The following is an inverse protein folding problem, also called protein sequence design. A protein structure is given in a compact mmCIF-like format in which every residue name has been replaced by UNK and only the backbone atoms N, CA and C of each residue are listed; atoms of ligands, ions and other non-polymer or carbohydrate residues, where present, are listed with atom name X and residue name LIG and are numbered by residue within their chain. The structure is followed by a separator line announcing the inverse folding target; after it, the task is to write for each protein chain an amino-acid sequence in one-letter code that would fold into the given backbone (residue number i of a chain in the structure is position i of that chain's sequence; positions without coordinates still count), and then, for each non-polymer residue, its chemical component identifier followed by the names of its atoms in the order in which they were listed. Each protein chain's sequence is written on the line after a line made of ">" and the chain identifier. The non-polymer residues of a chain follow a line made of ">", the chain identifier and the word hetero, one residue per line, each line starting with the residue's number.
data_IF_657387579086
#
_entry.id   IF_657387579086
#
_cell.length_a   1.000
_cell.length_b   1.000
_cell.length_c   1.000
_cell.angle_alpha   90.00
_cell.angle_beta   90.00
_cell.angle_gamma   90.00
#
_symmetry.space_group_name_H-M   'P 1'
#
loop_
_entity.id
_entity.type
_entity.pdbx_description
1 polymer ?
#
# COMPACT_ATOMS: atom_id res chain seq x y z
N UNK A 1 22.42 -2.66 -23.06
CA UNK A 1 21.91 -1.79 -22.97
C UNK A 1 21.23 -0.56 -22.01
N UNK A 2 21.50 0.31 -21.50
CA UNK A 2 21.32 0.64 -20.52
C UNK A 2 19.81 1.64 -20.58
N UNK A 3 19.27 0.69 -19.72
CA UNK A 3 17.66 0.90 -19.31
C UNK A 3 17.18 2.41 -19.43
N UNK A 4 16.75 2.75 -19.34
CA UNK A 4 16.23 4.69 -18.92
C UNK A 4 15.89 4.02 -17.19
N UNK A 5 15.80 5.95 -16.47
CA UNK A 5 15.24 5.16 -15.22
C UNK A 5 13.87 5.16 -15.07
N UNK A 6 12.91 5.68 -15.91
CA UNK A 6 11.50 5.34 -15.58
C UNK A 6 11.61 3.44 -16.25
N UNK A 7 12.47 3.32 -17.06
CA UNK A 7 12.09 1.14 -17.27
C UNK A 7 12.84 0.81 -15.96
N UNK A 8 13.99 1.50 -15.36
CA UNK A 8 13.88 1.12 -14.19
C UNK A 8 13.63 0.40 -12.90
N UNK A 9 12.70 2.12 -12.63
CA UNK A 9 11.64 1.96 -11.91
C UNK A 9 10.78 1.64 -12.19
N UNK A 10 10.07 1.26 -13.24
CA UNK A 10 8.83 0.08 -13.78
C UNK A 10 9.03 -1.24 -13.23
N UNK A 11 10.20 -1.74 -13.79
CA UNK A 11 10.84 -2.72 -13.62
C UNK A 11 10.82 -3.15 -11.59
N UNK A 12 11.44 -2.19 -10.89
CA UNK A 12 11.60 -2.52 -9.64
C UNK A 12 10.34 -2.33 -8.85
N UNK A 13 9.22 -1.45 -9.27
CA UNK A 13 7.77 -1.33 -9.01
C UNK A 13 7.37 -2.77 -9.67
N UNK A 14 7.45 -3.43 -10.49
CA UNK A 14 6.91 -5.23 -10.90
C UNK A 14 7.32 -5.73 -9.50
N UNK A 15 9.03 -6.32 -9.58
CA UNK A 15 9.26 -6.85 -8.91
C UNK A 15 8.95 -6.50 -7.37
N UNK A 16 8.61 -5.29 -6.81
CA UNK A 16 7.81 -5.12 -5.24
C UNK A 16 7.02 -5.75 -5.05
N UNK A 17 5.82 -5.56 -6.54
CA UNK A 17 4.41 -6.42 -5.96
C UNK A 17 4.89 -7.87 -6.69
N UNK A 18 5.62 -8.32 -7.37
CA UNK A 18 5.68 -9.58 -7.04
C UNK A 18 6.42 -9.99 -6.06
N UNK A 19 7.05 -9.91 -4.72
CA UNK A 19 7.75 -10.39 -3.69
C UNK A 19 6.40 -9.68 -2.43
N UNK A 20 5.53 -8.88 -2.63
CA UNK A 20 4.82 -8.77 -1.66
C UNK A 20 3.46 -10.08 -2.50
N UNK A 21 3.10 -10.22 -3.56
CA UNK A 21 2.25 -11.19 -3.58
C UNK A 21 2.43 -12.24 -3.27
N UNK A 22 4.26 -12.72 -3.25
CA UNK A 22 4.89 -13.78 -2.65
C UNK A 22 4.73 -13.86 -1.20
N UNK A 23 4.39 -12.36 -0.87
CA UNK A 23 4.74 -12.52 1.13
C UNK A 23 3.17 -13.20 1.39
N UNK A 24 1.96 -12.85 0.71
CA UNK A 24 0.53 -12.83 0.78
C UNK A 24 0.53 -14.74 0.42
N UNK A 25 1.03 -14.96 -0.61
CA UNK A 25 0.90 -16.48 -1.23
C UNK A 25 1.17 -17.25 0.77
N UNK A 26 2.58 -17.06 0.98
CA UNK A 26 3.39 -17.69 2.07
C UNK A 26 2.16 -17.43 3.25
N UNK A 27 1.36 -15.95 3.61
CA UNK A 27 0.46 -16.16 4.42
C UNK A 27 -0.40 -17.06 4.41
N UNK A 28 -1.40 -17.29 3.18
CA UNK A 28 -2.30 -17.99 3.03
C UNK A 28 -1.82 -19.16 3.15
N UNK A 29 -0.73 -19.78 3.18
CA UNK A 29 -0.62 -21.19 3.22
C UNK A 29 -0.72 -21.39 4.51
N UNK A 30 0.16 -20.66 5.09
CA UNK A 30 -0.19 -20.64 6.90
C UNK A 30 -1.56 -20.53 7.82
N UNK A 31 -1.87 -19.67 6.67
CA UNK A 31 -3.02 -19.39 7.59
C UNK A 31 -4.79 -20.57 7.81
N UNK A 32 -4.26 -21.83 7.58
CA UNK A 32 -5.02 -22.24 7.70
C UNK A 32 -4.67 -23.49 9.21
N UNK A 33 -3.44 -23.06 9.66
CA UNK A 33 -2.75 -23.22 10.57
C UNK A 33 -2.78 -23.01 11.88
N UNK A 34 -2.17 -21.52 11.84
CA UNK A 34 -2.30 -20.05 12.55
C UNK A 34 -3.36 -18.80 12.24
N UNK A 35 -3.77 -18.58 12.92
CA UNK A 35 -4.46 -17.32 13.42
C UNK A 35 -4.16 -15.68 12.18
N UNK A 36 -4.63 -15.28 11.85
CA UNK A 36 -4.32 -13.78 11.42
C UNK A 36 -3.53 -12.78 12.88
N UNK A 37 -3.83 -13.26 13.45
CA UNK A 37 -3.03 -12.20 14.82
C UNK A 37 -2.29 -12.91 15.02
N UNK A 38 -1.55 -13.69 15.61
CA UNK A 38 -0.50 -14.87 15.67
C UNK A 38 0.18 -14.76 13.99
N UNK A 39 0.11 -14.92 12.95
CA UNK A 39 0.76 -14.76 11.76
C UNK A 39 1.50 -13.22 12.10
N UNK A 40 0.43 -12.21 11.85
CA UNK A 40 0.72 -10.61 11.76
C UNK A 40 1.67 -10.13 13.20
N UNK A 41 1.47 -11.18 14.31
CA UNK A 41 2.67 -10.46 15.53
C UNK A 41 4.06 -11.14 15.15
N UNK A 42 3.70 -12.51 14.83
CA UNK A 42 5.19 -13.36 14.22
C UNK A 42 6.05 -12.75 13.27
N UNK A 43 5.28 -11.57 12.73
CA UNK A 43 5.77 -11.14 11.13
C UNK A 43 6.37 -9.65 11.88
N UNK A 44 5.82 -9.18 12.78
CA UNK A 44 5.98 -8.25 13.76
C UNK A 44 7.38 -8.12 14.22
N UNK A 45 7.71 -9.24 14.81
CA UNK A 45 8.68 -9.82 15.61
C UNK A 45 9.64 -9.97 14.71
N UNK A 46 9.74 -10.41 13.30
CA UNK A 46 10.73 -11.09 12.68
C UNK A 46 11.89 -9.22 12.07
N UNK A 47 10.56 -8.20 11.89
CA UNK A 47 10.42 -7.00 11.11
C UNK A 47 11.44 -6.20 12.41
N UNK A 48 11.27 -6.18 13.41
CA UNK A 48 12.26 -5.14 14.25
C UNK A 48 13.70 -5.21 14.23
N UNK A 49 14.25 -6.51 13.39
CA UNK A 49 15.49 -6.71 13.28
C UNK A 49 16.10 -6.00 11.74
N UNK A 50 15.05 -6.10 11.44
CA UNK A 50 15.37 -5.37 9.93
C UNK A 50 14.87 -3.96 9.81
N UNK A 51 14.17 -3.34 10.54
CA UNK A 51 13.73 -2.21 10.86
C UNK A 51 15.02 -1.35 11.33
N UNK A 52 15.48 -1.80 12.38
CA UNK A 52 16.68 -1.53 12.96
C UNK A 52 17.90 -1.31 11.93
N UNK A 53 17.91 -2.13 11.55
CA UNK A 53 19.03 -2.30 10.08
C UNK A 53 18.57 -0.95 9.49
N UNK A 54 17.90 -1.19 9.18
CA UNK A 54 17.13 0.29 8.12
C UNK A 54 17.52 1.52 8.78
N UNK A 55 16.97 1.60 9.59
CA UNK A 55 17.01 2.73 10.63
C UNK A 55 18.68 3.18 11.01
N UNK A 56 19.62 2.46 11.27
CA UNK A 56 21.24 2.39 11.83
C UNK A 56 21.80 2.55 10.09
N UNK A 57 20.91 2.56 9.25
CA UNK A 57 21.85 2.86 7.70
C UNK A 57 21.34 4.26 7.10
N UNK A 58 20.00 4.85 7.86
CA UNK A 58 19.43 6.38 7.65
C UNK A 58 20.40 7.26 8.36
N UNK A 59 20.99 8.01 7.74
CA UNK A 59 21.77 9.27 7.96
C UNK A 59 21.22 10.70 8.41
N UNK A 60 19.57 10.48 8.48
CA UNK A 60 18.57 11.60 8.65
C UNK A 60 18.85 11.91 9.81
N UNK A 61 19.41 13.04 10.95
CA UNK A 61 19.26 13.51 11.61
C UNK A 61 17.96 14.10 12.12
N UNK A 62 17.66 13.84 13.33
CA UNK A 62 16.46 14.31 13.70
C UNK A 62 15.45 12.89 14.93
N UNK A 63 14.43 13.47 15.15
CA UNK A 63 13.68 12.94 16.26
C UNK A 63 12.73 11.74 15.67
N UNK A 64 11.92 10.85 16.47
CA UNK A 64 11.78 9.72 16.24
C UNK A 64 10.71 9.79 17.00
N UNK A 65 10.06 10.97 17.17
CA UNK A 65 8.85 11.00 17.84
C UNK A 65 7.76 11.97 17.17
N UNK A 66 7.17 11.76 16.89
CA UNK A 66 5.61 12.06 15.76
C UNK A 66 5.08 13.03 16.44
N UNK A 67 5.25 14.26 15.64
CA UNK A 67 4.35 15.66 15.94
C UNK A 67 3.11 15.67 16.31
N UNK A 68 2.20 14.61 15.65
CA UNK A 68 0.69 14.33 15.41
C UNK A 68 0.55 13.12 15.71
N UNK A 69 1.00 12.92 17.38
CA UNK A 69 0.76 11.45 17.86
C UNK A 69 -0.45 10.85 17.77
N UNK A 70 -1.78 11.35 17.74
CA UNK A 70 -3.05 10.96 17.35
C UNK A 70 -3.10 10.40 16.09
N UNK A 71 -2.65 11.24 15.09
CA UNK A 71 -2.82 10.83 13.59
C UNK A 71 -2.14 9.46 13.86
N UNK A 72 -0.81 9.52 14.02
CA UNK A 72 0.28 8.45 13.30
C UNK A 72 -0.05 7.37 14.92
N UNK A 73 -1.28 7.22 16.00
CA UNK A 73 -1.67 5.99 16.51
C UNK A 73 -2.63 5.55 16.14
N UNK A 74 -3.82 6.42 15.19
CA UNK A 74 -4.78 6.03 14.65
C UNK A 74 -4.44 5.60 13.23
N UNK A 75 -3.10 5.56 12.34
CA UNK A 75 -2.87 5.11 11.37
C UNK A 75 -2.01 3.69 11.35
N UNK A 76 -1.81 3.26 12.94
CA UNK A 76 -1.07 2.61 13.34
C UNK A 76 -2.61 1.54 13.63
N UNK A 77 -3.29 1.51 14.33
CA UNK A 77 -4.31 0.88 14.43
C UNK A 77 -4.94 0.64 13.33
N UNK A 78 -5.79 1.51 12.23
CA UNK A 78 -6.18 1.56 11.10
C UNK A 78 -5.42 0.72 10.18
N UNK A 79 -4.01 0.42 9.88
CA UNK A 79 -3.01 -0.60 9.57
C UNK A 79 -2.68 -1.48 9.61
N UNK A 80 -2.77 -1.80 11.25
CA UNK A 80 -2.92 -3.18 12.33
C UNK A 80 -4.31 -4.23 11.59
N UNK A 81 -5.16 -3.41 11.95
CA UNK A 81 -6.54 -3.77 11.48
C UNK A 81 -6.97 -3.92 10.03
N UNK A 82 -6.62 -3.59 9.10
CA UNK A 82 -6.54 -3.75 7.72
C UNK A 82 -5.36 -4.95 7.40
N UNK A 83 -4.46 -5.14 7.80
CA UNK A 83 -3.16 -6.32 7.88
C UNK A 83 -4.17 -7.65 8.11
N UNK A 84 -4.49 -7.63 9.27
CA UNK A 84 -4.84 -8.85 9.71
C UNK A 84 -6.48 -9.43 9.12
N UNK A 85 -7.14 -8.33 8.64
CA UNK A 85 -8.35 -8.87 8.09
C UNK A 85 -8.15 -9.11 6.85
N UNK A 86 -7.14 -8.61 6.22
CA UNK A 86 -6.63 -8.97 4.95
C UNK A 86 -5.93 -10.30 4.89
N UNK A 87 -5.47 -10.71 5.94
CA UNK A 87 -4.90 -12.40 6.37
C UNK A 87 -6.11 -12.96 6.72
N UNK A 88 -7.21 -12.99 7.29
CA UNK A 88 -7.92 -13.12 7.56
C UNK A 88 -8.98 -13.35 6.32
N UNK A 89 -9.18 -12.44 5.15
CA UNK A 89 -9.90 -12.81 3.73
C UNK A 89 -8.78 -13.94 2.91
N UNK A 90 -7.26 -13.81 3.16
CA UNK A 90 -7.22 -14.43 2.40
C UNK A 90 -7.35 -16.23 2.78
N UNK A 91 -6.91 -16.11 4.08
CA UNK A 91 -7.60 -17.51 4.97
C UNK A 91 -8.94 -18.40 3.66
N UNK A 92 -9.89 -17.20 3.65
CA UNK A 92 -11.06 -17.69 3.83
C UNK A 92 -11.79 -17.63 1.90
N UNK A 93 -10.96 -17.17 0.83
CA UNK A 93 -11.61 -16.19 -0.18
C UNK A 93 -10.10 -17.11 -1.14
N UNK A 94 -10.35 -17.37 -2.50
CA UNK A 94 -9.55 -17.02 -3.51
C UNK A 94 -8.79 -16.20 -4.12
N UNK A 95 -7.42 -16.20 -4.17
CA UNK A 95 -6.46 -15.19 -4.49
C UNK A 95 -6.78 -13.69 -4.78
N UNK A 96 -7.10 -14.26 -5.92
CA UNK A 96 -7.71 -13.27 -7.24
C UNK A 96 -8.86 -12.57 -6.95
N UNK A 97 -9.82 -13.55 -5.76
CA UNK A 97 -10.69 -11.82 -5.40
C UNK A 97 -10.24 -11.72 -4.07
N UNK A 98 -9.47 -12.00 -3.23
CA UNK A 98 -9.42 -10.87 -2.13
C UNK A 98 -8.37 -9.73 -2.86
N UNK A 99 -7.97 -9.91 -3.96
CA UNK A 99 -7.01 -8.97 -4.40
C UNK A 99 -8.08 -7.76 -5.37
N UNK A 100 -9.23 -8.35 -5.86
CA UNK A 100 -9.63 -7.50 -6.63
C UNK A 100 -10.99 -6.32 -5.19
N UNK A 101 -11.13 -7.32 -4.18
CA UNK A 101 -11.65 -6.40 -2.99
C UNK A 101 -10.72 -5.34 -2.20
N UNK A 102 -9.63 -5.84 -2.30
CA UNK A 102 -8.34 -5.02 -1.05
C UNK A 102 -8.28 -3.61 -2.89
N UNK A 103 -8.25 -3.54 -3.99
CA UNK A 103 -8.16 -2.75 -4.98
C UNK A 103 -9.28 -1.95 -4.80
N UNK A 104 -10.64 -2.36 -4.36
CA UNK A 104 -11.30 -0.63 -3.54
C UNK A 104 -10.93 -0.03 -3.18
N UNK A 105 -9.37 0.32 -2.54
CA UNK A 105 -9.25 0.89 -1.76
C UNK A 105 -8.85 2.55 -2.26
N UNK A 106 -8.65 2.65 -3.85
CA UNK A 106 -8.55 3.85 -4.07
C UNK A 106 -9.95 4.83 -4.51
N UNK A 107 -10.60 3.71 -4.58
CA UNK A 107 -12.31 4.25 -5.00
C UNK A 107 -12.47 4.89 -3.18
N UNK A 108 -12.51 4.03 -2.36
CA UNK A 108 -12.73 4.05 -1.17
C UNK A 108 -11.86 5.50 -0.37
N UNK A 109 -10.66 5.60 -0.86
CA UNK A 109 -10.03 6.92 -0.67
C UNK A 109 -10.56 8.16 -1.01
N UNK A 110 -11.11 7.99 -2.69
CA UNK A 110 -11.91 8.97 -3.26
C UNK A 110 -13.05 9.71 -2.95
N UNK A 111 -14.03 8.38 -2.19
CA UNK A 111 -14.86 8.82 -1.86
C UNK A 111 -14.86 9.41 -0.61
N UNK A 112 -14.02 8.58 0.53
CA UNK A 112 -13.38 9.27 1.95
C UNK A 112 -12.87 11.04 1.88
N UNK A 113 -11.99 11.14 0.98
CA UNK A 113 -11.25 12.43 0.83
C UNK A 113 -12.41 13.37 0.78
N UNK A 114 -13.98 13.24 0.43
CA UNK A 114 -14.72 14.64 0.13
C UNK A 114 -15.27 14.94 1.39
N UNK A 115 -15.67 14.05 2.45
CA UNK A 115 -15.74 14.34 4.06
C UNK A 115 -14.61 14.56 5.22
N UNK A 116 -13.76 13.90 4.95
CA UNK A 116 -12.34 14.19 5.49
C UNK A 116 -11.34 15.34 5.37
N UNK A 117 -11.29 15.81 4.03
CA UNK A 117 -10.03 16.58 3.85
C UNK A 117 -10.85 17.99 2.81
N UNK A 118 -11.91 17.72 2.58
CA UNK A 118 -13.36 18.26 2.15
C UNK A 118 -12.41 18.91 0.30
N UNK A 119 -11.87 17.71 0.04
CA UNK A 119 -11.73 17.67 -1.91
C UNK A 119 -13.08 17.49 -2.35
N UNK A 120 -12.75 18.34 -3.48
CA UNK A 120 -14.28 18.16 -4.53
C UNK A 120 -13.72 17.43 -5.59
N UNK A 121 -14.44 16.18 -5.86
CA UNK A 121 -14.43 15.05 -6.54
C UNK A 121 -15.29 15.73 -7.89
N UNK A 122 -14.44 15.51 -9.13
CA UNK A 122 -15.02 16.05 -10.46
C UNK A 122 -15.62 15.05 -10.92
N UNK A 123 -16.92 15.15 -11.84
CA UNK A 123 -17.57 14.52 -12.51
C UNK A 123 -16.76 13.18 -13.30
N UNK A 124 -16.06 13.27 -13.70
CA UNK A 124 -14.91 12.00 -14.55
C UNK A 124 -14.42 11.07 -13.18
N UNK A 125 -14.11 11.40 -12.19
CA UNK A 125 -13.66 10.70 -11.07
C UNK A 125 -14.56 10.02 -10.52
N UNK A 126 -16.00 10.88 -10.14
CA UNK A 126 -17.12 10.24 -9.53
C UNK A 126 -17.73 9.17 -10.47
N UNK A 127 -17.68 9.02 -11.73
CA UNK A 127 -18.22 8.00 -12.85
C UNK A 127 -17.01 7.12 -12.64
N UNK A 128 -15.28 6.84 -12.63
CA UNK A 128 -14.68 5.81 -12.43
C UNK A 128 -14.73 5.53 -10.77
N UNK A 129 -15.30 6.05 -9.94
CA UNK A 129 -15.50 5.15 -8.41
C UNK A 129 -16.57 4.40 -8.75
N UNK A 130 -17.81 5.12 -9.36
CA UNK A 130 -19.14 4.30 -9.59
C UNK A 130 -18.91 3.06 -10.38
N UNK A 131 -17.97 2.96 -11.48
CA UNK A 131 -17.64 1.94 -12.19
C UNK A 131 -17.02 0.86 -11.88
N UNK A 132 -15.84 1.51 -10.75
CA UNK A 132 -14.94 0.41 -10.08
C UNK A 132 -15.81 -0.04 -8.70
N UNK A 133 -17.28 0.35 -8.31
CA UNK A 133 -17.79 0.57 -7.32
C UNK A 133 -18.57 -1.16 -7.70
N UNK A 134 -19.30 -1.08 -9.05
CA UNK A 134 -19.48 -1.73 -9.45
C UNK A 134 -18.92 -3.11 -10.27
N UNK A 135 -17.40 -3.10 -10.40
CA UNK A 135 -16.45 -4.43 -10.04
C UNK A 135 -16.36 -5.21 -9.50
N UNK A 136 -16.29 -4.47 -7.86
CA UNK A 136 -16.63 -4.79 -6.51
C UNK A 136 -17.79 -5.81 -6.69
N UNK A 137 -18.94 -5.25 -6.58
CA UNK A 137 -20.55 -5.70 -6.80
C UNK A 137 -20.21 -7.03 -7.65
N UNK A 138 -19.69 -7.24 -8.96
CA UNK A 138 -19.48 -8.02 -9.82
C UNK A 138 -19.15 -9.23 -9.04
N UNK A 139 -18.08 -8.76 -8.24
CA UNK A 139 -17.21 -10.04 -7.61
C UNK A 139 -18.06 -10.56 -6.52
N UNK A 140 -18.40 -9.72 -5.64
CA UNK A 140 -19.35 -9.86 -4.04
C UNK A 140 -20.37 -11.19 -4.47
N UNK A 141 -21.24 -10.61 -6.05
CA UNK A 141 -21.94 -11.77 -6.47
C UNK A 141 -23.27 -12.18 -5.56
N UNK A 142 -23.67 -11.19 -4.86
CA UNK A 142 -24.75 -11.09 -3.84
C UNK A 142 -26.12 -11.91 -4.28
N UNK A 143 -26.36 -13.00 -3.50
CA UNK A 143 -27.02 -14.38 -4.08
C UNK A 143 -26.88 -15.17 -4.84
N UNK A 144 -26.18 -15.20 -5.69
CA UNK A 144 -25.66 -16.56 -6.12
C UNK A 144 -23.95 -17.30 -5.68
N UNK A 145 -23.25 -17.03 -4.65
CA UNK A 145 -22.63 -17.68 -3.78
C UNK A 145 -23.04 -16.93 -2.71
N UNK A 146 -22.62 -17.87 -1.65
CA UNK A 146 -22.62 -17.61 -0.08
C UNK A 146 -21.27 -16.16 0.00
N UNK A 147 -22.41 -15.14 0.41
CA UNK A 147 -21.76 -13.93 0.87
C UNK A 147 -21.16 -14.35 1.92
N UNK A 148 -19.90 -14.80 1.99
CA UNK A 148 -19.07 -14.69 2.98
C UNK A 148 -18.48 -14.01 4.37
N UNK A 149 -18.13 -14.08 5.59
CA UNK A 149 -17.53 -13.55 6.33
C UNK A 149 -15.95 -13.40 5.80
N UNK A 150 -15.46 -13.86 4.48
CA UNK A 150 -13.77 -13.68 3.94
C UNK A 150 -14.42 -12.40 3.00
N UNK A 151 -15.49 -12.01 2.55
CA UNK A 151 -16.02 -10.83 1.49
C UNK A 151 -15.49 -9.59 2.45
N UNK A 152 -16.52 -9.83 3.66
CA UNK A 152 -16.64 -8.72 4.56
C UNK A 152 -15.42 -7.97 4.98
N UNK A 153 -14.06 -9.33 5.43
CA UNK A 153 -13.01 -9.10 6.12
C UNK A 153 -12.11 -8.43 4.89
N UNK A 154 -12.38 -8.49 3.81
CA UNK A 154 -11.24 -8.11 2.67
C UNK A 154 -12.15 -6.68 2.43
N UNK A 155 -13.08 -6.20 2.65
CA UNK A 155 -13.70 -4.79 2.31
C UNK A 155 -13.60 -4.12 3.42
N UNK A 156 -13.49 -4.76 4.99
CA UNK A 156 -12.60 -4.00 5.96
C UNK A 156 -11.44 -3.71 5.78
N UNK A 157 -10.46 -4.49 5.44
CA UNK A 157 -8.98 -4.18 4.74
C UNK A 157 -9.04 -3.11 3.89
N UNK A 158 -9.54 -3.19 3.02
CA UNK A 158 -9.82 -2.08 2.25
C UNK A 158 -10.61 -0.55 2.54
N UNK A 159 -11.14 -0.94 3.27
CA UNK A 159 -11.74 0.27 4.10
C UNK A 159 -10.69 1.12 5.06
N UNK A 160 -9.73 -0.11 5.66
CA UNK A 160 -8.67 0.42 7.11
C UNK A 160 -8.10 0.87 5.89
N UNK A 161 -7.32 0.60 4.66
CA UNK A 161 -6.08 0.70 4.00
C UNK A 161 -6.57 1.85 3.29
N UNK A 162 -7.77 2.63 3.15
CA UNK A 162 -8.44 3.87 2.48
C UNK A 162 -8.19 5.06 3.77
N UNK A 163 -8.30 4.66 4.68
CA UNK A 163 -8.70 5.81 6.00
C UNK A 163 -7.03 5.28 6.34
N UNK A 164 -6.35 4.75 6.60
CA UNK A 164 -4.53 5.04 6.79
C UNK A 164 -4.07 5.65 5.38
N UNK A 165 -4.67 5.69 4.33
CA UNK A 165 -3.68 6.47 3.32
C UNK A 165 -4.35 8.13 3.29
N UNK A 166 -5.70 7.73 3.70
CA UNK A 166 -6.18 9.51 4.13
C UNK A 166 -5.61 10.00 5.25
N UNK A 167 -5.28 9.31 6.40
CA UNK A 167 -4.24 9.83 7.55
C UNK A 167 -2.77 10.30 6.82
N UNK A 168 -2.39 9.35 6.40
CA UNK A 168 -0.76 9.71 5.53
C UNK A 168 -0.64 10.81 4.59
N UNK A 169 -2.51 11.15 3.66
CA UNK A 169 -2.01 12.09 2.82
C UNK A 169 -2.43 13.41 3.73
N UNK A 170 -3.01 13.53 5.04
CA UNK A 170 -3.18 14.60 6.22
C UNK A 170 -1.83 15.15 6.75
N UNK A 171 -1.09 13.87 7.45
CA UNK A 171 -0.04 14.56 7.97
C UNK A 171 0.95 14.31 7.35
N UNK A 172 1.58 13.53 6.25
CA UNK A 172 2.45 12.66 5.55
C UNK A 172 3.95 13.46 5.33
N UNK A 173 3.75 15.39 5.24
CA UNK A 173 3.99 15.78 4.84
C UNK A 173 5.22 16.57 5.95
N UNK A 174 4.41 16.43 7.05
CA UNK A 174 4.84 17.03 8.80
C UNK A 174 5.63 15.57 9.18
N UNK A 175 5.59 13.94 8.67
CA UNK A 175 6.20 13.45 9.55
C UNK A 175 7.10 12.75 8.76
N UNK A 176 8.52 12.18 9.57
CA UNK A 176 9.29 11.25 8.77
C UNK A 176 9.01 10.04 8.22
N UNK A 177 8.82 9.39 6.95
CA UNK A 177 8.21 8.44 6.48
C UNK A 177 8.84 7.26 7.74
N UNK A 178 10.28 6.94 7.99
CA UNK A 178 10.58 5.93 9.46
C UNK A 178 9.31 6.31 10.26
N UNK A 179 8.86 7.35 10.61
CA UNK A 179 8.41 7.35 12.04
C UNK A 179 6.93 6.49 11.57
N UNK A 180 6.58 6.42 10.58
CA UNK A 180 4.89 5.72 10.07
C UNK A 180 5.10 4.40 10.00
N UNK A 181 6.58 3.74 9.40
CA UNK A 181 6.88 2.14 9.76
C UNK A 181 6.97 1.80 10.67
N UNK A 182 7.69 2.32 12.00
CA UNK A 182 7.89 2.26 13.32
C UNK A 182 6.52 2.35 14.37
N UNK A 183 6.06 2.97 13.94
CA UNK A 183 4.88 3.04 14.70
C UNK A 183 3.71 2.40 14.64
N UNK A 184 3.68 2.35 13.09
CA UNK A 184 2.85 1.04 12.30
C UNK A 184 2.94 -0.56 13.22
N UNK A 185 4.49 -0.79 13.14
CA UNK A 185 5.11 -1.99 13.60
C UNK A 185 5.05 -2.04 14.99
N UNK A 186 5.21 -1.36 15.65
CA UNK A 186 5.02 -1.19 16.92
C UNK A 186 3.71 -1.17 17.72
N UNK A 187 2.47 -1.00 17.21
CA UNK A 187 0.91 -0.71 17.30
C UNK A 187 0.88 -2.71 16.53
N UNK A 188 1.30 -2.90 15.58
CA UNK A 188 0.75 -4.55 15.21
C UNK A 188 1.56 -5.27 16.58
N UNK A 189 2.36 -5.05 16.54
CA UNK A 189 3.54 -5.99 17.83
C UNK A 189 2.64 -5.67 18.89
N UNK A 190 2.46 -4.62 19.59
CA UNK A 190 1.74 -4.61 20.79
C UNK A 190 -0.23 -4.74 20.84
N UNK A 191 -0.75 -4.75 19.80
CA UNK A 191 -2.02 -5.00 19.40
C UNK A 191 -2.16 -6.24 19.56
N UNK A 192 -1.37 -7.02 18.72
CA UNK A 192 -1.59 -8.51 18.81
C UNK A 192 -0.49 -9.64 19.43
N UNK A 193 0.53 -8.81 20.18
CA UNK A 193 0.82 -9.63 20.77
C UNK A 193 -0.03 -9.70 22.66
N UNK A 194 -1.28 -8.57 22.56
CA UNK A 194 -2.00 -8.41 23.86
C UNK A 194 -2.80 -9.72 23.20
N UNK A 195 -3.12 -9.37 22.05
CA UNK A 195 -4.31 -10.34 21.58
C UNK A 195 -4.04 -12.29 21.52
N UNK A 196 -2.88 -12.34 21.46
CA UNK A 196 -2.22 -13.78 20.93
C UNK A 196 -1.95 -14.41 22.15
N UNK A 197 -2.28 -14.31 23.61
CA UNK A 197 -2.34 -15.47 24.47
C UNK A 197 -3.82 -16.08 24.20
N UNK A 198 -4.92 -15.26 23.52
CA UNK A 198 -5.90 -16.07 23.26
C UNK A 198 -6.23 -17.08 21.96
N UNK A 199 -5.47 -16.95 21.54
CA UNK A 199 -5.38 -17.84 20.36
C UNK A 199 -3.81 -18.48 19.64
N UNK A 200 -2.94 -18.28 20.89
CA UNK A 200 -1.78 -18.98 20.67
C UNK A 200 -1.69 -20.64 20.18
N UNK A 201 -0.79 -21.12 19.14
CA UNK A 201 -0.85 -22.40 18.99
C UNK A 201 1.18 -22.16 18.46
N UNK A 202 1.37 -23.27 19.26
CA UNK A 202 2.90 -23.53 19.24
C UNK A 202 3.11 -23.66 17.81
N UNK A 203 4.07 -22.97 16.99
CA UNK A 203 4.85 -23.35 15.88
C UNK A 203 6.02 -24.06 15.79
N UNK A 204 5.90 -24.55 14.45
CA UNK A 204 7.18 -25.47 14.30
C UNK A 204 8.29 -24.63 13.54
N UNK A 205 9.20 -25.17 13.52
CA UNK A 205 10.55 -24.57 13.20
C UNK A 205 10.31 -24.20 11.80
N UNK A 206 10.21 -25.28 10.92
CA UNK A 206 9.76 -24.47 9.52
C UNK A 206 8.70 -23.57 8.90
N UNK A 207 7.42 -23.73 9.95
CA UNK A 207 6.99 -22.82 10.20
C UNK A 207 7.45 -20.99 10.24
N UNK A 208 8.66 -21.06 11.91
CA UNK A 208 8.84 -20.44 11.92
C UNK A 208 9.78 -19.53 10.99
N UNK A 209 10.44 -20.44 10.11
CA UNK A 209 11.79 -19.93 9.09
C UNK A 209 10.88 -19.39 7.77
N UNK A 210 9.41 -19.91 7.76
CA UNK A 210 8.24 -19.56 6.38
C UNK A 210 8.19 -18.07 6.86
N UNK A 211 7.81 -17.87 8.28
CA UNK A 211 7.75 -16.96 9.13
C UNK A 211 8.60 -15.41 8.75
N UNK A 212 9.82 -15.91 8.70
CA UNK A 212 10.98 -14.89 8.86
C UNK A 212 11.51 -15.02 7.29
N UNK A 213 11.14 -15.76 6.07
CA UNK A 213 10.97 -15.54 4.77
C UNK A 213 10.35 -14.47 4.36
N UNK A 214 8.72 -14.79 5.07
CA UNK A 214 7.68 -14.08 4.81
C UNK A 214 8.00 -12.65 5.65
N UNK A 215 8.58 -12.20 6.78
CA UNK A 215 9.24 -10.59 6.57
C UNK A 215 10.19 -9.76 6.34
N UNK A 216 10.91 -10.81 5.35
CA UNK A 216 12.35 -10.60 4.72
C UNK A 216 11.55 -10.06 3.09
N UNK A 217 10.68 -10.89 2.58
CA UNK A 217 9.82 -10.45 1.37
C UNK A 217 9.30 -9.35 1.59
N UNK A 218 8.44 -8.70 2.87
CA UNK A 218 7.68 -7.77 3.06
C UNK A 218 8.64 -6.70 3.05
N UNK A 219 10.01 -6.69 3.48
CA UNK A 219 11.07 -5.58 3.66
C UNK A 219 11.89 -5.55 2.52
N UNK A 220 11.78 -6.25 1.80
CA UNK A 220 12.73 -6.46 0.47
C UNK A 220 12.54 -5.28 -0.98
N UNK A 221 10.42 -6.27 -0.48
CA UNK A 221 9.53 -5.58 -1.68
C UNK A 221 9.45 -3.94 -1.29
N UNK A 222 9.63 -3.53 0.15
CA UNK A 222 9.32 -2.23 0.11
C UNK A 222 10.78 -1.64 0.04
N UNK A 223 11.86 -2.15 0.25
CA UNK A 223 12.94 -1.71 -0.54
C UNK A 223 13.17 -0.91 -1.65
N UNK A 224 12.23 -1.97 -2.89
CA UNK A 224 12.18 -1.98 -4.15
C UNK A 224 10.77 -0.99 -4.74
N UNK A 225 10.29 -1.12 -4.02
CA UNK A 225 9.00 0.00 -4.31
C UNK A 225 9.94 1.73 -3.50
N UNK A 226 10.66 1.58 -2.91
CA UNK A 226 11.49 3.12 -2.51
C UNK A 226 11.95 3.24 -3.09
N UNK A 227 13.09 1.96 -3.63
CA UNK A 227 13.76 2.82 -5.05
C UNK A 227 13.19 3.10 -6.71
N UNK A 228 12.08 2.06 -6.78
CA UNK A 228 11.12 2.52 -7.71
C UNK A 228 10.62 3.90 -8.13
N UNK A 229 9.89 4.45 -6.80
CA UNK A 229 9.54 5.76 -6.45
C UNK A 229 11.18 6.89 -6.48
N UNK A 230 12.11 6.36 -6.09
CA UNK A 230 13.25 7.24 -6.14
C UNK A 230 13.31 7.60 -7.59
N UNK A 231 13.66 6.19 -8.68
CA UNK A 231 14.26 6.53 -9.97
C UNK A 231 13.25 6.57 -10.75
N UNK A 232 12.11 6.56 -10.68
CA UNK A 232 10.66 6.66 -12.01
C UNK A 232 9.99 7.44 -11.30
N UNK A 233 8.95 8.40 -12.25
CA UNK A 233 8.22 9.31 -11.79
C UNK A 233 6.74 8.42 -11.68
N UNK A 234 5.98 9.04 -10.13
CA UNK A 234 4.97 8.09 -9.33
C UNK A 234 4.33 8.01 -10.88
N UNK A 235 3.73 8.86 -11.75
CA UNK A 235 3.36 8.17 -12.81
C UNK A 235 3.31 6.85 -13.40
N UNK A 236 4.75 6.13 -13.30
CA UNK A 236 5.06 5.64 -14.06
C UNK A 236 4.98 3.93 -13.07
N UNK A 237 5.47 4.54 -11.85
CA UNK A 237 5.72 3.67 -10.67
C UNK A 237 4.00 3.19 -10.21
N UNK A 238 3.12 3.85 -9.95
CA UNK A 238 1.67 3.56 -9.83
C UNK A 238 0.91 2.56 -10.53
N UNK A 239 1.07 2.55 -12.06
CA UNK A 239 0.12 1.27 -12.62
C UNK A 239 1.19 -0.14 -12.40
N UNK A 240 2.02 -0.08 -11.77
CA UNK A 240 2.80 -1.34 -11.40
C UNK A 240 1.69 -1.84 -9.92
N UNK A 241 1.25 -1.00 -9.48
CA UNK A 241 0.69 -1.54 -8.54
C UNK A 241 -0.81 -2.96 -9.03
N UNK A 242 -1.30 -2.67 -9.59
CA UNK A 242 -2.34 -3.41 -10.35
C UNK A 242 -1.96 -4.86 -11.30
N UNK A 243 -0.27 -4.54 -11.36
CA UNK A 243 0.58 -6.00 -11.81
C UNK A 243 0.01 -7.14 -10.56
N UNK A 244 -0.20 -6.66 -9.09
CA UNK A 244 -0.47 -7.35 -7.94
C UNK A 244 -1.74 -8.64 -8.27
N UNK A 245 -2.46 -8.22 -8.91
CA UNK A 245 -3.60 -9.28 -9.49
C UNK A 245 -3.00 -10.28 -10.56
N UNK A 246 -2.13 -9.70 -11.12
CA UNK A 246 -1.46 -10.94 -12.33
C UNK A 246 -0.76 -11.98 -11.42
N UNK A 247 0.32 -11.49 -10.61
CA UNK A 247 0.63 -12.33 -9.53
C UNK A 247 0.05 -13.14 -8.24
N UNK A 248 -1.65 -12.41 -8.46
CA UNK A 248 -2.11 -13.43 -7.33
C UNK A 248 -3.15 -14.73 -8.14
N UNK A 249 -3.28 -14.20 -9.36
CA UNK A 249 -3.33 -15.76 -10.26
C UNK A 249 -2.45 -16.64 -10.49
N UNK A 250 -1.33 -15.98 -10.82
CA UNK A 250 0.07 -16.99 -10.98
C UNK A 250 0.01 -18.02 -9.62
N UNK A 251 0.11 -17.02 -8.35
CA UNK A 251 0.40 -18.04 -6.92
C UNK A 251 -0.88 -18.85 -6.86
N UNK A 252 -2.19 -18.11 -7.16
CA UNK A 252 -3.09 -18.58 -6.69
C UNK A 252 -3.06 -19.98 -7.77
N UNK A 253 -2.75 -20.14 -8.40
CA UNK A 253 -2.72 -21.25 -9.70
C UNK A 253 -1.83 -22.28 -9.28
N UNK A 254 0.11 -21.64 -9.22
CA UNK A 254 0.73 -22.31 -8.69
C UNK A 254 1.15 -22.97 -7.37
N UNK A 255 0.20 -22.30 -6.12
CA UNK A 255 0.16 -22.77 -4.77
C UNK A 255 -0.85 -23.84 -4.44
N UNK A 256 -1.97 -23.47 -5.10
CA UNK A 256 -3.39 -23.53 -4.36
C UNK A 256 -4.31 -24.05 -5.03
N UNK A 257 -4.19 -24.68 -6.53
CA UNK A 257 -4.79 -24.70 -7.69
C UNK A 257 -5.74 -23.76 -7.68
N UNK A 258 -6.08 -22.80 -7.54
CA UNK A 258 -6.88 -21.50 -7.86
C UNK A 258 -6.87 -20.70 -8.55
N UNK A 259 -7.78 -21.27 -9.88
CA UNK A 259 -8.19 -20.67 -11.18
C UNK A 259 -9.33 -19.76 -10.49
N UNK A 260 -9.56 -18.32 -11.15
CA UNK A 260 -10.20 -17.19 -11.04
C UNK A 260 -11.68 -17.98 -12.08
N UNK A 261 -12.54 -17.04 -12.21
CA UNK A 261 -13.93 -17.97 -13.14
C UNK A 261 -13.91 -16.37 -13.62
N UNK A 262 -14.61 -16.33 -14.87
CA UNK A 262 -14.68 -15.50 -15.68
C UNK A 262 -15.45 -13.95 -15.62
N UNK A 263 -16.33 -14.24 -14.14
CA UNK A 263 -16.62 -13.16 -13.56
C UNK A 263 -15.94 -12.14 -12.36
N UNK A 264 -15.00 -13.00 -11.87
CA UNK A 264 -13.74 -12.63 -10.81
C UNK A 264 -12.90 -11.97 -12.07
N UNK A 265 -12.68 -12.55 -13.26
CA UNK A 265 -11.95 -11.91 -14.29
C UNK A 265 -12.13 -10.60 -14.70
N UNK A 266 -13.51 -10.38 -14.94
CA UNK A 266 -14.32 -9.47 -15.55
C UNK A 266 -14.44 -8.04 -14.11
N UNK A 267 -15.01 -8.73 -13.43
CA UNK A 267 -14.75 -7.64 -12.07
C UNK A 267 -13.30 -7.02 -12.01
N UNK A 268 -12.39 -7.83 -11.81
CA UNK A 268 -10.72 -7.62 -11.46
C UNK A 268 -10.47 -6.62 -12.71
N UNK A 269 -10.39 -6.19 -14.23
CA UNK A 269 -10.51 -5.63 -15.32
C UNK A 269 -11.25 -4.37 -14.82
N UNK A 270 -12.58 -4.53 -14.51
CA UNK A 270 -12.86 -3.26 -14.33
C UNK A 270 -12.46 -2.34 -12.97
N UNK A 271 -12.66 -3.07 -11.80
CA UNK A 271 -11.81 -2.48 -11.21
C UNK A 271 -10.16 -1.97 -10.97
N UNK A 272 -9.53 -2.93 -11.62
CA UNK A 272 -8.08 -2.18 -12.69
C UNK A 272 -8.50 -0.77 -13.38
N UNK A 273 -9.16 -1.28 -14.29
CA UNK A 273 -9.18 -0.08 -15.62
C UNK A 273 -9.55 1.03 -14.64
N UNK A 274 -10.56 1.30 -13.57
CA UNK A 274 -11.25 1.93 -12.83
C UNK A 274 -10.21 3.04 -11.79
N UNK A 275 -9.72 2.08 -10.91
CA UNK A 275 -8.88 2.68 -10.61
C UNK A 275 -7.52 3.00 -11.17
N UNK A 276 -6.36 2.33 -11.98
CA UNK A 276 -5.46 2.57 -12.90
C UNK A 276 -5.92 4.02 -13.60
N UNK A 277 -7.35 4.51 -13.48
CA UNK A 277 -7.29 5.85 -14.73
C UNK A 277 -7.35 7.00 -13.44
N UNK A 278 -8.40 6.50 -12.25
CA UNK A 278 -8.01 7.50 -11.21
C UNK A 278 -6.29 8.30 -10.75
N UNK A 279 -5.51 6.90 -10.63
CA UNK A 279 -3.95 7.10 -10.14
C UNK A 279 -3.33 7.62 -11.43
N UNK A 280 -3.43 7.06 -12.86
CA UNK A 280 -2.91 7.63 -13.79
C UNK A 280 -3.23 9.38 -14.26
N UNK A 281 -4.37 9.97 -13.87
CA UNK A 281 -5.01 11.00 -13.83
C UNK A 281 -4.41 12.10 -12.68
N UNK A 282 -3.93 11.74 -11.87
CA UNK A 282 -3.87 12.55 -10.36
C UNK A 282 -1.96 12.30 -10.69
N UNK A 283 -1.72 11.07 -11.26
CA UNK A 283 -0.23 11.51 -11.73
C UNK A 283 -0.22 13.01 -12.69
N UNK A 284 -0.96 13.07 -13.43
CA UNK A 284 -0.67 14.29 -14.93
C UNK A 284 -0.89 14.91 -14.39
N UNK A 285 -2.13 15.29 -13.62
CA UNK A 285 -2.76 16.96 -13.10
C UNK A 285 -0.77 17.17 -12.07
N UNK A 286 -0.48 16.53 -11.20
CA UNK A 286 0.71 16.97 -10.64
C UNK A 286 1.54 17.14 -10.97
N UNK A 287 1.74 16.65 -12.37
CA UNK A 287 2.87 16.68 -13.16
C UNK A 287 2.84 17.90 -14.09
N UNK A 288 1.54 18.86 -14.20
CA UNK A 288 0.99 19.40 -15.05
C UNK A 288 1.07 20.79 -14.70
N UNK A 289 0.72 20.64 -13.18
CA UNK A 289 0.78 21.76 -11.85
C UNK A 289 2.18 22.23 -11.87
N UNK A 290 3.23 21.45 -11.87
CA UNK A 290 4.70 21.34 -11.43
C UNK A 290 5.33 22.23 -12.79
N UNK A 291 4.73 21.89 -14.26
CA UNK A 291 5.09 22.42 -15.89
C UNK A 291 4.20 23.66 -15.82
N UNK A 292 3.67 24.13 -15.31
CA UNK A 292 2.64 25.52 -15.41
C UNK A 292 3.56 26.64 -13.74
N UNK A 293 4.27 26.30 -13.27
CA UNK A 293 4.96 26.80 -12.07
C UNK A 293 6.18 27.51 -12.64
N UNK A 294 6.87 27.99 -13.61
CA UNK A 294 7.55 28.82 -13.83
C UNK A 294 7.18 30.44 -14.58
N UNK A 295 7.20 30.94 -13.51
CA UNK A 295 6.86 32.31 -14.18
C UNK A 295 8.32 32.85 -14.37
N UNK A 296 8.88 33.23 -15.99
CA UNK A 296 10.44 33.99 -15.88
C UNK A 296 9.94 34.98 -14.98
N UNK A 297 10.89 34.92 -13.90
CA UNK A 297 11.66 36.17 -13.27
C UNK A 297 12.12 36.81 -14.33
N UNK A 298 12.13 38.02 -14.80
CA UNK A 298 12.38 39.23 -16.10
C UNK A 298 13.44 39.41 -14.89
N UNK A 299 14.82 39.35 -14.99
CA UNK A 299 16.30 40.31 -14.34
C UNK A 299 15.31 41.53 -15.69
N UNK A 300 15.46 42.44 -14.26
CA UNK A 300 15.30 43.85 -14.80
C UNK A 300 16.62 44.83 -14.20
N UNK A 301 17.60 44.45 -14.44
CA UNK A 301 18.71 46.08 -14.34
C UNK A 301 19.70 45.94 -13.57
N UNK A 302 20.66 45.65 -13.55
CA UNK A 302 21.93 46.47 -13.67
C UNK A 302 22.06 47.87 -13.58
N UNK A 303 22.07 48.95 -12.70
CA UNK A 303 22.68 49.52 -12.82
C UNK A 303 23.65 49.55 -11.04
N UNK A 304 24.27 50.34 -10.66
CA UNK A 304 25.48 51.23 -11.23
C UNK A 304 26.24 50.50 -9.96
N UNK A 305 27.87 50.34 -10.93
CA UNK A 305 29.38 51.02 -10.32
C UNK A 305 29.50 52.10 -10.33
N UNK A 306 30.46 52.54 -9.09
CA UNK A 306 31.38 53.92 -9.09
C UNK A 306 30.60 54.63 -7.70
N UNK A 307 31.36 55.17 -6.88
CA UNK A 307 33.10 55.53 -6.78
C UNK A 307 33.36 55.67 -5.17
N UNK A 308 34.19 54.73 -4.75
CA UNK A 308 35.32 56.11 -4.25
C UNK A 308 35.34 56.44 -2.43
N UNK A 309 36.16 55.51 -1.92
CA UNK A 309 37.09 55.87 -0.64
C UNK A 309 38.56 55.69 -0.76
N UNK A 310 39.23 56.77 -0.64
CA UNK A 310 39.25 57.26 0.97
C UNK A 310 39.52 58.47 0.46
N UNK A 311 40.13 59.08 2.22
CA UNK A 311 40.63 61.18 2.53
C UNK A 311 40.62 61.97 2.03
#
# INVERSE_FOLDING_TARGET
>A
MRLSPNATGALMGLVSFALFAGHDALIKGLAGRYTAIQISFTIACFSFPLLIGMLATDRTVGTLLPVNRYWVILRGITGTFGAVTAFYAFKLLPFAEVYVLLFATPLLVTVLAVPLLGEKVGLRRALAVIAGLIGVLIVLRPGTSAFSIGHISALAAALCGAMSAIITRRIGRQERPAVFVIYVTMTNFTLMGLALPLVYVPMTGPDLATMALVALLAFTGMQFMIQSYRRAEAGVVAPMQYSQMIWAIFYGAMFFDETPDGITLLGAAIVSASGLYIVLREARLKTGAAAGGVVPQSNTSTCSETAKNPE
#
